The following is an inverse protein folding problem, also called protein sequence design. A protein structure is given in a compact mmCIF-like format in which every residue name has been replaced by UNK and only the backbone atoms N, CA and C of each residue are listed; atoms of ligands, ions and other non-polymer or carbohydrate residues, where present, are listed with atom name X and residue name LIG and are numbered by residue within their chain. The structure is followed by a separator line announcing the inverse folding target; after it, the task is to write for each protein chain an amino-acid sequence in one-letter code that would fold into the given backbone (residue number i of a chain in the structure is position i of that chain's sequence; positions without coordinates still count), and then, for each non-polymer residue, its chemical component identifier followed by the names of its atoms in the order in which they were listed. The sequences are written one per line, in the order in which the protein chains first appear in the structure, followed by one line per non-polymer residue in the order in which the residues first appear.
data_IF_940860037052
#
_entry.id   IF_940860037052
#
_cell.length_a   1.000
_cell.length_b   1.000
_cell.length_c   1.000
_cell.angle_alpha   90.00
_cell.angle_beta   90.00
_cell.angle_gamma   90.00
#
_symmetry.space_group_name_H-M   'P 1'
#
loop_
_entity.id
_entity.type
_entity.pdbx_description
1 polymer ?
#
# COMPACT_ATOMS: atom_id res chain seq x y z
N UNK A 1 6.38 -6.02 0.90
CA UNK A 1 7.57 -5.44 0.85
C UNK A 1 8.13 -5.88 2.40
N UNK A 2 7.32 -5.27 3.23
CA UNK A 2 7.82 -5.58 5.24
C UNK A 2 8.16 -6.75 5.20
N UNK A 3 8.01 -8.04 4.49
CA UNK A 3 8.07 -9.50 5.12
C UNK A 3 9.72 -9.43 4.35
N UNK A 4 10.59 -9.00 3.66
CA UNK A 4 11.65 -8.87 3.20
C UNK A 4 12.72 -7.97 3.79
N UNK A 5 13.46 -8.08 4.74
CA UNK A 5 14.09 -6.92 5.45
C UNK A 5 15.15 -6.57 4.85
N UNK A 6 15.42 -6.42 4.00
CA UNK A 6 16.33 -5.85 2.79
C UNK A 6 15.30 -4.62 2.47
N UNK A 7 13.91 -4.80 1.79
CA UNK A 7 13.25 -3.87 1.80
C UNK A 7 12.49 -2.74 3.35
N UNK A 8 12.55 -3.91 4.32
CA UNK A 8 11.60 -3.21 5.37
C UNK A 8 12.91 -2.52 6.32
N UNK A 9 14.13 -2.64 6.02
CA UNK A 9 15.27 -1.61 6.99
C UNK A 9 16.51 -1.09 6.19
N UNK A 10 17.04 -2.55 5.21
CA UNK A 10 18.13 -2.51 4.55
C UNK A 10 18.28 -1.59 3.50
N UNK A 11 17.36 -1.05 2.71
CA UNK A 11 17.39 -0.18 1.61
C UNK A 11 17.34 1.56 2.76
N UNK A 12 16.23 1.59 3.79
CA UNK A 12 16.24 2.79 4.78
C UNK A 12 17.73 3.13 4.85
N UNK A 13 18.43 1.92 5.37
CA UNK A 13 19.83 1.94 5.70
C UNK A 13 21.11 2.84 4.83
N UNK A 14 20.44 2.60 3.45
CA UNK A 14 21.25 2.98 2.37
C UNK A 14 21.10 3.93 1.96
N UNK A 15 20.11 4.44 2.57
CA UNK A 15 19.80 6.18 2.14
C UNK A 15 19.68 7.27 2.81
N UNK A 16 20.26 6.63 4.26
CA UNK A 16 20.14 7.12 5.50
C UNK A 16 21.74 9.14 4.98
N UNK A 17 22.45 8.30 4.16
CA UNK A 17 24.11 9.59 3.92
C UNK A 17 23.23 10.49 3.03
N UNK A 18 21.61 10.18 2.40
CA UNK A 18 21.51 11.19 1.60
C UNK A 18 20.57 12.36 2.41
N UNK A 19 20.00 11.51 3.00
CA UNK A 19 18.28 12.00 3.87
C UNK A 19 19.03 12.96 5.16
N UNK A 20 20.03 12.08 5.50
CA UNK A 20 19.74 13.09 7.04
C UNK A 20 20.82 14.42 7.02
N UNK A 21 20.74 15.10 5.59
CA UNK A 21 21.12 16.08 5.50
C UNK A 21 19.99 16.92 4.83
N UNK A 22 18.68 16.34 3.89
CA UNK A 22 17.99 16.75 3.47
C UNK A 22 16.85 18.03 4.22
N UNK A 23 16.28 18.59 3.80
CA UNK A 23 14.79 19.38 4.40
C UNK A 23 13.89 18.31 3.95
N UNK A 24 13.64 17.64 3.36
CA UNK A 24 12.45 16.75 3.11
C UNK A 24 11.89 16.31 4.30
N UNK A 25 10.69 15.96 4.72
CA UNK A 25 9.81 15.36 5.45
C UNK A 25 9.68 13.72 4.74
N UNK A 26 10.16 13.10 6.03
CA UNK A 26 10.52 12.16 5.98
C UNK A 26 8.76 10.94 6.27
N UNK A 27 8.36 10.47 5.71
CA UNK A 27 7.21 10.26 6.16
C UNK A 27 6.99 8.45 5.99
N UNK A 28 6.96 7.72 7.43
CA UNK A 28 7.40 6.21 7.31
C UNK A 28 5.69 5.87 7.23
N UNK A 29 5.82 4.92 6.26
CA UNK A 29 4.55 4.51 5.76
C UNK A 29 4.86 2.59 5.57
N UNK A 30 4.04 2.10 6.20
CA UNK A 30 3.23 0.77 6.10
C UNK A 30 2.72 0.59 4.73
N UNK A 31 3.63 -0.23 3.81
CA UNK A 31 3.16 -0.60 2.47
C UNK A 31 2.58 -1.73 2.39
N UNK A 32 2.01 -2.34 1.86
CA UNK A 32 1.02 -3.58 2.08
C UNK A 32 0.86 -3.89 0.78
N UNK A 33 1.06 -4.57 0.13
CA UNK A 33 1.49 -5.73 -1.35
C UNK A 33 0.12 -6.21 -1.23
N UNK A 34 -1.21 -6.24 -1.77
CA UNK A 34 -2.68 -7.14 -1.98
C UNK A 34 -2.50 -7.31 -3.56
N UNK A 35 -3.03 -8.61 -3.41
CA UNK A 35 -3.23 -9.42 -4.23
C UNK A 35 -4.29 -8.87 -5.52
N UNK A 36 -3.84 -8.26 -6.41
CA UNK A 36 -4.47 -7.39 -7.67
C UNK A 36 -4.65 -8.53 -8.91
N UNK A 37 -4.69 -10.08 -8.65
CA UNK A 37 -4.99 -10.88 -9.76
C UNK A 37 -3.52 -11.18 -10.59
N UNK A 38 -2.30 -10.45 -10.95
CA UNK A 38 -1.10 -10.18 -11.31
C UNK A 38 0.43 -10.16 -10.83
N UNK A 39 1.14 -10.26 -11.53
CA UNK A 39 2.10 -10.39 -10.99
C UNK A 39 2.71 -8.88 -10.62
N UNK A 40 2.92 -7.86 -9.47
CA UNK A 40 3.37 -6.58 -9.89
C UNK A 40 4.80 -6.33 -10.16
N UNK A 41 5.36 -5.26 -10.25
CA UNK A 41 6.97 -5.29 -10.42
C UNK A 41 7.08 -5.29 -9.19
N UNK A 42 6.57 -4.51 -7.80
CA UNK A 42 6.98 -4.68 -6.55
C UNK A 42 7.36 -6.32 -6.06
N UNK A 43 6.20 -7.38 -6.31
CA UNK A 43 6.22 -8.24 -6.27
C UNK A 43 7.90 -8.92 -6.56
N UNK A 44 8.04 -8.91 -7.71
CA UNK A 44 9.13 -9.56 -8.31
C UNK A 44 10.46 -8.97 -7.80
N UNK A 45 10.66 -8.09 -7.45
CA UNK A 45 12.20 -7.09 -7.32
C UNK A 45 11.81 -7.02 -5.33
N UNK A 46 10.75 -7.12 -5.12
CA UNK A 46 11.36 -7.57 -3.25
C UNK A 46 11.28 -8.69 -3.53
N UNK A 47 10.80 -9.58 -4.12
CA UNK A 47 10.45 -11.28 -3.60
C UNK A 47 9.45 -11.57 -2.68
N UNK A 48 8.24 -10.81 -2.92
CA UNK A 48 7.48 -10.91 -1.58
C UNK A 48 5.92 -11.79 -2.41
N UNK A 49 5.43 -12.57 -1.94
CA UNK A 49 4.06 -12.36 -1.97
C UNK A 49 2.70 -11.64 -1.64
N UNK A 50 2.34 -11.29 -2.30
CA UNK A 50 1.23 -10.28 -2.25
C UNK A 50 0.31 -10.72 -1.35
N UNK A 51 -0.50 -10.28 -0.26
CA UNK A 51 -1.44 -10.55 0.93
C UNK A 51 -2.73 -11.22 -0.16
N UNK A 52 -3.47 -12.83 0.23
CA UNK A 52 -5.03 -12.90 -0.84
C UNK A 52 -5.64 -11.89 0.00
N UNK A 53 -6.57 -11.35 -1.22
CA UNK A 53 -7.50 -10.32 -0.67
C UNK A 53 -8.95 -10.95 0.21
N UNK A 54 -8.47 -12.39 0.45
CA UNK A 54 -9.78 -13.29 0.83
C UNK A 54 -9.60 -13.75 2.35
N UNK A 55 -8.04 -13.03 2.46
CA UNK A 55 -7.62 -12.60 4.08
C UNK A 55 -7.69 -11.73 4.46
N UNK A 56 -8.67 -11.13 4.73
CA UNK A 56 -9.09 -9.70 5.40
C UNK A 56 -8.29 -9.35 6.58
N UNK A 57 -8.55 -10.20 7.77
CA UNK A 57 -8.16 -10.56 9.05
C UNK A 57 -5.99 -9.89 9.07
N UNK A 58 -5.88 -10.82 8.28
CA UNK A 58 -4.22 -10.98 8.40
C UNK A 58 -3.93 -9.65 7.90
N UNK A 59 -4.49 -9.05 6.56
CA UNK A 59 -4.42 -7.79 5.84
C UNK A 59 -4.34 -6.61 7.25
N UNK A 60 -5.72 -6.53 7.71
CA UNK A 60 -5.73 -5.78 8.79
C UNK A 60 -4.89 -5.79 10.05
N UNK A 61 -4.81 -7.14 10.80
CA UNK A 61 -3.35 -6.97 11.58
C UNK A 61 -1.96 -6.69 10.93
N UNK A 62 -1.75 -6.80 9.80
CA UNK A 62 -0.54 -6.35 9.09
C UNK A 62 -0.14 -4.93 9.05
N UNK A 63 -1.51 -3.69 8.45
CA UNK A 63 -2.00 -2.62 8.81
C UNK A 63 -1.45 -1.98 10.27
N UNK A 64 -2.08 -2.57 11.05
CA UNK A 64 -2.20 -2.16 12.69
C UNK A 64 -0.73 -2.52 13.25
N UNK A 65 -0.03 -3.57 12.79
CA UNK A 65 1.33 -3.55 13.21
C UNK A 65 2.09 -2.95 12.24
N UNK A 66 2.13 -2.14 11.17
CA UNK A 66 2.45 -1.02 10.58
C UNK A 66 2.35 0.20 11.28
N UNK A 67 1.48 0.26 11.91
CA UNK A 67 1.05 1.91 12.69
C UNK A 67 1.88 1.61 14.26
N UNK A 68 1.73 -0.01 15.04
CA UNK A 68 2.13 -0.36 15.84
C UNK A 68 3.65 0.23 15.69
N UNK A 69 4.69 -0.16 14.53
CA UNK A 69 6.00 0.15 14.07
C UNK A 69 6.59 1.00 13.87
N UNK A 70 5.25 2.18 14.71
CA UNK A 70 5.85 3.85 13.73
C UNK A 70 5.31 4.01 12.41
N UNK A 71 4.16 3.37 11.61
CA UNK A 71 4.26 3.85 10.33
C UNK A 71 3.07 5.50 10.61
N UNK A 72 3.24 6.31 9.94
CA UNK A 72 2.28 7.27 10.34
C UNK A 72 1.23 7.45 8.54
N UNK A 73 1.39 6.90 7.88
CA UNK A 73 0.09 6.38 7.21
C UNK A 73 0.32 4.72 6.64
N UNK A 74 -0.85 4.00 6.27
CA UNK A 74 -0.61 3.02 5.24
C UNK A 74 -1.28 3.49 4.01
N UNK A 75 -0.22 2.04 3.11
CA UNK A 75 -0.93 2.22 2.11
C UNK A 75 -1.11 0.92 1.30
N UNK A 76 -2.33 0.64 1.05
CA UNK A 76 -2.39 -0.80 0.26
C UNK A 76 -2.61 -0.72 -1.21
N UNK A 77 -1.58 -1.38 -1.83
CA UNK A 77 -0.92 -1.66 -2.75
C UNK A 77 -1.70 -2.55 -4.17
N UNK A 78 -2.77 -2.65 -4.97
CA UNK A 78 -2.60 -4.48 -5.63
C UNK A 78 -1.78 -4.49 -6.43
N UNK A 79 -1.03 -3.51 -6.96
CA UNK A 79 0.22 -3.12 -7.86
C UNK A 79 -0.58 -2.55 -9.38
N UNK A 80 0.44 -1.99 -9.95
CA UNK A 80 0.59 -1.37 -11.39
C UNK A 80 0.13 -2.35 -12.07
N UNK A 81 -1.27 -1.98 -13.03
CA UNK A 81 -2.26 -2.74 -13.91
C UNK A 81 -2.67 -3.62 -13.10
N UNK A 82 -2.54 -3.71 -11.94
CA UNK A 82 -3.40 -4.79 -12.05
C UNK A 82 -5.05 -5.33 -12.34
N UNK A 83 -5.33 -6.06 -11.95
CA UNK A 83 -6.53 -7.17 -12.74
C UNK A 83 -7.69 -6.52 -11.90
N UNK A 84 -7.70 -6.68 -10.51
CA UNK A 84 -8.48 -6.10 -9.39
C UNK A 84 -7.62 -5.15 -8.32
N UNK A 85 -8.81 -3.97 -8.12
CA UNK A 85 -8.37 -3.28 -7.17
C UNK A 85 -8.68 -3.74 -5.77
N UNK A 86 -8.07 -3.13 -4.95
CA UNK A 86 -8.31 -3.29 -3.39
C UNK A 86 -9.97 -3.80 -2.95
N UNK A 87 -10.48 -4.46 -2.67
CA UNK A 87 -11.90 -4.43 -2.12
C UNK A 87 -12.17 -3.53 -1.44
N UNK A 88 -13.35 -2.72 -1.59
CA UNK A 88 -13.98 -2.12 -0.70
C UNK A 88 -14.07 -2.56 0.89
N UNK A 89 -14.86 -3.60 1.27
CA UNK A 89 -14.60 -4.19 2.47
C UNK A 89 -13.14 -4.24 3.06
N UNK A 90 -12.13 -4.56 2.18
CA UNK A 90 -11.24 -4.44 3.05
C UNK A 90 -10.29 -2.99 3.24
N UNK A 91 -10.88 -2.24 2.77
CA UNK A 91 -10.35 -0.42 3.07
C UNK A 91 -11.23 -0.39 4.17
N UNK A 92 -12.47 -0.28 4.30
CA UNK A 92 -13.57 -0.33 5.28
C UNK A 92 -12.86 -0.87 6.81
N UNK A 93 -12.71 -1.96 6.99
CA UNK A 93 -11.77 -3.30 7.64
C UNK A 93 -10.68 -2.71 7.89
N UNK A 94 -9.95 -2.65 7.45
CA UNK A 94 -8.03 -1.57 7.93
C UNK A 94 -8.72 0.05 8.29
N UNK A 95 -9.33 0.88 7.29
CA UNK A 95 -9.88 1.85 8.11
C UNK A 95 -10.29 2.08 9.27
N UNK A 96 -11.15 1.22 10.00
CA UNK A 96 -11.71 0.96 11.13
C UNK A 96 -10.60 0.74 12.64
N UNK A 97 -9.77 0.12 11.60
CA UNK A 97 -8.67 -0.38 12.70
C UNK A 97 -7.58 0.55 12.96
N UNK A 98 -7.08 1.60 11.76
CA UNK A 98 -6.10 1.99 12.17
C UNK A 98 -6.59 3.89 12.76
N UNK A 99 -5.78 4.55 12.99
CA UNK A 99 -5.69 5.89 13.28
C UNK A 99 -4.71 6.67 12.58
N UNK A 100 -4.59 6.34 11.65
CA UNK A 100 -3.57 6.70 10.70
C UNK A 100 -3.90 7.00 9.17
N UNK A 101 -3.59 7.84 8.43
CA UNK A 101 -4.58 7.83 7.23
C UNK A 101 -3.95 6.45 6.53
N UNK A 102 -5.10 6.48 5.94
CA UNK A 102 -5.08 5.01 4.71
C UNK A 102 -4.96 5.46 3.20
N UNK A 103 -4.10 4.95 2.07
CA UNK A 103 -3.91 5.14 0.60
C UNK A 103 -4.52 3.86 0.27
N UNK A 104 -4.97 3.87 -1.14
CA UNK A 104 -5.24 2.67 -1.46
C UNK A 104 -4.83 2.93 -3.36
N UNK A 105 -4.27 2.33 -3.52
CA UNK A 105 -4.08 2.07 -5.01
C UNK A 105 -3.81 0.59 -5.93
N UNK A 106 -3.47 0.85 -7.10
CA UNK A 106 -3.85 -0.25 -7.71
C UNK A 106 -5.04 -0.57 -8.61
N UNK A 107 -4.98 -0.97 -10.35
CA UNK A 107 -6.27 -1.36 -10.37
C UNK A 107 -7.27 -0.72 -10.56
N UNK A 108 -7.19 1.36 -9.80
CA UNK A 108 -8.49 1.86 -10.08
C UNK A 108 -8.53 2.45 -11.11
N UNK A 109 -8.87 2.33 -12.24
CA UNK A 109 -9.11 2.48 -13.81
C UNK A 109 -10.34 3.25 -13.85
N UNK A 110 -11.42 3.95 -13.21
CA UNK A 110 -12.91 4.33 -13.24
C UNK A 110 -13.24 5.07 -12.05
N UNK A 111 -13.51 5.93 -12.71
CA UNK A 111 -14.43 7.22 -11.23
C UNK A 111 -15.16 6.41 -10.27
N UNK A 112 -15.70 5.27 -10.74
CA UNK A 112 -16.42 4.68 -10.30
C UNK A 112 -16.03 4.02 -8.76
N UNK A 113 -15.08 2.99 -9.56
CA UNK A 113 -13.27 2.57 -8.41
C UNK A 113 -13.57 3.37 -7.52
N UNK A 114 -12.56 4.57 -8.09
CA UNK A 114 -12.38 5.93 -7.41
C UNK A 114 -13.17 6.04 -5.63
N UNK A 115 -14.45 6.37 -6.10
CA UNK A 115 -15.51 6.89 -5.20
C UNK A 115 -15.76 5.62 -4.23
N UNK A 116 -15.77 4.41 -5.00
CA UNK A 116 -15.84 3.29 -3.70
C UNK A 116 -15.01 3.03 -3.19
N UNK A 117 -13.39 3.43 -3.42
CA UNK A 117 -12.67 3.32 -2.57
C UNK A 117 -12.84 4.83 -1.68
N UNK A 118 -12.62 6.08 -2.03
CA UNK A 118 -12.91 6.62 -0.57
C UNK A 118 -14.12 6.67 -0.35
N UNK A 119 -15.54 6.25 -0.50
CA UNK A 119 -16.47 5.45 0.62
C UNK A 119 -16.21 4.63 1.07
N UNK A 120 -15.12 3.83 1.08
CA UNK A 120 -15.02 2.76 2.39
C UNK A 120 -14.01 2.91 2.18
N UNK A 121 -13.68 4.43 2.91
CA UNK A 121 -12.71 5.17 4.25
C UNK A 121 -11.45 5.27 3.53
N UNK A 122 -10.71 5.31 2.35
CA UNK A 122 -9.47 5.72 1.62
C UNK A 122 -9.41 7.07 2.21
N UNK A 123 -8.25 7.92 2.58
CA UNK A 123 -7.85 9.12 2.40
C UNK A 123 -7.23 9.51 1.12
N UNK A 124 -6.44 8.72 0.24
CA UNK A 124 -5.93 9.12 -0.53
C UNK A 124 -5.77 7.90 -1.40
N UNK A 125 -6.21 8.42 -2.66
CA UNK A 125 -6.40 7.23 -3.88
C UNK A 125 -5.41 7.35 -5.03
N UNK A 126 -4.61 6.46 -5.50
CA UNK A 126 -3.58 6.82 -6.09
C UNK A 126 -4.43 5.64 -7.79
N UNK A 127 -3.84 6.31 -8.83
CA UNK A 127 -4.72 5.81 -10.05
C UNK A 127 -3.56 6.32 -11.44
N UNK A 128 -2.70 5.28 -11.45
CA UNK A 128 -1.53 5.64 -12.60
C UNK A 128 -1.70 5.20 -14.08
N UNK A 129 -1.97 3.41 -14.40
CA UNK A 129 -2.49 3.22 -15.72
C UNK A 129 -3.29 3.79 -16.07
N UNK A 130 -4.58 4.83 -15.82
CA UNK A 130 -5.50 5.60 -16.79
C UNK A 130 -4.41 7.09 -17.25
N UNK A 131 -3.53 7.52 -16.88
CA UNK A 131 -2.89 8.14 -17.19
C UNK A 131 -1.52 8.56 -18.00
N UNK A 132 -0.92 6.75 -18.17
CA UNK A 132 0.04 6.14 -18.91
C UNK A 132 -0.40 5.81 -20.49
N UNK A 133 -1.64 6.83 -20.29
CA UNK A 133 -1.74 5.86 -21.80
C UNK A 133 -0.92 6.43 -23.03
N UNK A 134 -0.50 5.65 -24.56
CA UNK A 134 0.29 5.43 -25.28
C UNK A 134 0.16 7.23 -26.16
#
# INVERSE_FOLDING_TARGET
SGRNAEYLVGQQIKSISKLKNSTLEIISTGYILIDGGNDSAVSKVTNTEPLPQKNVETIVHTALAGQFMGAKLIYLEAGSGAKYPVKPEIISEVKKAINIPLIVGGGIKTDAQKNAAYNSGADMVVMGTVYEAP
#
